data_IF_967318939091
#
_entry.id   IF_967318939091
#
_cell.length_a   1.000
_cell.length_b   1.000
_cell.length_c   1.000
_cell.angle_alpha   90.00
_cell.angle_beta   90.00
_cell.angle_gamma   90.00
#
_symmetry.space_group_name_H-M   'P 1'
#
loop_
_entity.id
_entity.type
_entity.pdbx_description
1 polymer ?
#
# COMPACT_ATOMS: atom_id res chain seq x y z
N UNK A 1 13.40 31.71 -7.73
CA UNK A 1 12.28 31.80 -8.14
C UNK A 1 11.69 30.41 -8.65
N UNK A 2 11.08 29.71 -7.60
CA UNK A 2 10.17 28.61 -7.77
C UNK A 2 8.82 29.55 -8.87
N UNK A 3 9.12 28.85 -10.03
CA UNK A 3 8.08 28.76 -11.02
C UNK A 3 6.62 28.09 -10.85
N UNK A 4 5.71 28.39 -11.04
CA UNK A 4 4.19 28.31 -11.19
C UNK A 4 3.82 26.48 -11.47
N UNK A 5 2.82 26.38 -11.05
CA UNK A 5 1.93 25.39 -11.54
C UNK A 5 1.94 23.81 -12.00
N UNK A 6 1.10 22.88 -11.96
CA UNK A 6 -0.22 22.29 -12.33
C UNK A 6 -0.37 21.48 -11.69
N UNK A 7 -1.91 21.60 -11.77
CA UNK A 7 -2.92 20.90 -10.93
C UNK A 7 -3.21 18.97 -11.88
N UNK A 8 -2.27 18.26 -11.93
CA UNK A 8 -2.19 16.44 -12.51
C UNK A 8 -2.19 16.03 -11.13
N UNK A 9 -3.52 15.40 -11.22
CA UNK A 9 -3.86 14.25 -9.92
C UNK A 9 -2.57 13.37 -10.55
N UNK A 10 -1.33 13.60 -9.58
CA UNK A 10 -0.45 12.61 -9.80
C UNK A 10 -0.61 11.34 -8.84
N UNK A 11 -0.58 10.12 -9.44
CA UNK A 11 -0.71 9.07 -8.26
C UNK A 11 0.68 8.80 -7.83
N UNK A 12 0.48 8.21 -6.77
CA UNK A 12 1.54 7.96 -5.35
C UNK A 12 1.45 7.21 -5.25
N UNK A 13 2.74 6.38 -4.85
CA UNK A 13 2.88 4.90 -4.05
C UNK A 13 3.55 4.97 -2.65
N UNK A 14 2.63 4.48 -2.02
CA UNK A 14 3.26 4.40 -0.28
C UNK A 14 3.72 3.29 0.31
N UNK A 15 4.66 2.69 0.44
CA UNK A 15 5.35 1.81 1.48
C UNK A 15 4.33 2.23 3.15
N UNK A 16 4.04 1.17 3.65
CA UNK A 16 3.36 1.45 4.85
C UNK A 16 2.85 0.31 4.76
N UNK A 17 2.86 -0.31 6.22
CA UNK A 17 2.54 -1.71 7.20
C UNK A 17 1.32 -1.94 7.31
N UNK A 18 0.32 -0.57 7.55
CA UNK A 18 -0.90 -0.97 7.40
C UNK A 18 -1.42 -1.85 7.66
N UNK A 19 -1.00 -2.56 9.17
CA UNK A 19 -1.19 -3.99 9.43
C UNK A 19 -2.56 -4.27 10.04
N UNK A 20 -3.95 -3.41 10.42
CA UNK A 20 -4.77 -3.36 10.81
C UNK A 20 -5.91 -2.44 9.86
N UNK A 21 -6.83 -3.56 9.68
CA UNK A 21 -8.07 -3.05 9.31
C UNK A 21 -8.32 -1.06 9.22
N UNK A 22 -8.03 -0.65 10.64
CA UNK A 22 -8.25 0.80 11.21
C UNK A 22 -6.96 1.52 11.00
N UNK A 23 -6.13 1.54 10.53
CA UNK A 23 -5.09 2.11 9.84
C UNK A 23 -5.62 2.06 8.00
N UNK A 24 -5.90 1.54 7.53
CA UNK A 24 -6.15 1.10 6.16
C UNK A 24 -7.60 2.26 6.02
N UNK A 25 -8.33 2.73 6.87
CA UNK A 25 -9.90 2.67 7.30
C UNK A 25 -9.13 4.51 7.13
N UNK A 26 -8.32 4.98 8.03
CA UNK A 26 -7.93 6.53 8.37
C UNK A 26 -6.96 6.74 6.69
N UNK A 27 -6.51 5.91 6.25
CA UNK A 27 -5.54 5.89 5.21
C UNK A 27 -6.80 6.26 3.57
N UNK A 28 -7.82 5.56 3.64
CA UNK A 28 -9.25 5.81 2.66
C UNK A 28 -10.06 6.93 3.18
N UNK A 29 -9.89 7.16 4.34
CA UNK A 29 -10.96 8.53 4.88
C UNK A 29 -10.09 10.16 4.61
N UNK A 30 -8.79 9.81 5.24
CA UNK A 30 -7.75 10.84 4.94
C UNK A 30 -7.72 11.41 3.14
N UNK A 31 -7.45 10.17 2.47
CA UNK A 31 -7.47 10.97 1.20
C UNK A 31 -8.81 11.19 0.76
N UNK A 32 -10.14 10.56 0.93
CA UNK A 32 -11.28 11.33 0.71
C UNK A 32 -11.67 12.56 1.41
N UNK A 33 -10.89 12.90 2.53
CA UNK A 33 -11.02 14.11 2.89
C UNK A 33 -9.82 15.40 2.22
N UNK A 34 -9.11 14.83 1.68
CA UNK A 34 -8.33 15.81 0.88
C UNK A 34 -8.67 16.31 -0.53
N UNK A 35 -9.56 15.33 -0.92
CA UNK A 35 -10.10 15.45 -2.24
C UNK A 35 -11.42 16.58 -2.41
N UNK A 36 -11.56 16.14 -1.05
CA UNK A 36 -13.05 17.42 -0.76
C UNK A 36 -12.66 19.14 -0.98
N UNK A 37 -11.14 19.28 -0.41
CA UNK A 37 -10.64 20.21 -0.36
C UNK A 37 -10.32 21.71 -1.69
N UNK A 38 -10.52 20.81 -2.92
CA UNK A 38 -10.82 21.25 -4.37
C UNK A 38 -12.35 21.61 -4.56
N UNK A 39 -12.89 22.75 -5.12
CA UNK A 39 -13.63 23.43 -5.56
C UNK A 39 -14.90 22.80 -6.21
N UNK A 40 -15.90 21.93 -5.89
CA UNK A 40 -16.46 21.05 -5.78
C UNK A 40 -17.41 21.42 -7.40
N UNK A 41 -17.08 21.08 -8.57
CA UNK A 41 -18.13 20.55 -9.52
C UNK A 41 -18.79 19.35 -9.00
N UNK A 42 -20.52 20.20 -9.05
CA UNK A 42 -21.27 18.87 -8.17
C UNK A 42 -22.06 18.19 -9.73
N UNK A 43 -21.23 16.76 -9.43
CA UNK A 43 -20.93 15.36 -9.91
C UNK A 43 -20.09 14.52 -10.17
N UNK A 44 -19.25 14.61 -10.30
CA UNK A 44 -18.11 13.51 -9.40
C UNK A 44 -17.61 13.35 -7.43
N UNK A 45 -18.38 12.96 -7.40
CA UNK A 45 -17.33 11.98 -5.88
C UNK A 45 -16.17 11.16 -6.77
N UNK A 46 -14.98 12.61 -6.89
CA UNK A 46 -13.70 12.06 -6.83
C UNK A 46 -13.04 11.27 -5.59
N UNK A 47 -13.84 10.32 -4.84
CA UNK A 47 -13.15 9.01 -4.26
C UNK A 47 -11.83 9.53 -4.88
N UNK A 48 -10.86 9.61 -4.17
CA UNK A 48 -9.19 9.26 -4.34
C UNK A 48 -9.50 7.23 -4.31
N UNK A 49 -8.91 6.61 -5.24
CA UNK A 49 -9.23 5.51 -5.37
C UNK A 49 -7.93 4.68 -4.64
N UNK A 50 -7.94 4.51 -3.80
CA UNK A 50 -6.58 3.83 -3.27
C UNK A 50 -6.85 1.62 -2.97
N UNK A 51 -5.50 1.65 -4.15
CA UNK A 51 -5.24 0.25 -4.44
C UNK A 51 -4.69 -0.29 -3.50
N UNK A 52 -5.01 -0.93 -2.13
CA UNK A 52 -3.84 -2.15 -1.34
C UNK A 52 -3.06 -3.12 -1.75
N UNK A 53 -1.67 -3.09 -1.98
CA UNK A 53 -0.89 -3.76 -2.41
C UNK A 53 -0.75 -4.74 -1.49
N UNK A 54 -1.10 -5.91 -0.62
CA UNK A 54 -0.51 -7.13 0.54
C UNK A 54 0.42 -7.58 -0.64
N UNK A 55 1.62 -7.82 0.21
CA UNK A 55 2.80 -8.58 -0.12
C UNK A 55 2.80 -9.67 0.73
N UNK A 56 2.11 -11.03 0.66
CA UNK A 56 2.13 -12.17 1.62
C UNK A 56 2.86 -13.19 1.04
N UNK A 57 3.16 -13.54 2.26
CA UNK A 57 4.28 -14.62 2.09
C UNK A 57 4.67 -15.65 3.52
N UNK A 58 5.37 -16.74 3.72
CA UNK A 58 5.62 -17.49 4.94
C UNK A 58 6.63 -16.10 5.62
N UNK A 59 6.51 -16.32 6.74
CA UNK A 59 7.87 -15.34 7.60
C UNK A 59 8.93 -15.95 8.13
N UNK A 60 9.25 -17.42 7.40
CA UNK A 60 10.93 -17.43 7.10
C UNK A 60 11.41 -16.86 5.76
N UNK A 61 10.53 -16.85 4.56
CA UNK A 61 10.85 -15.94 3.50
C UNK A 61 11.48 -14.67 3.90
N UNK A 62 9.99 -14.09 4.49
CA UNK A 62 10.59 -12.58 5.08
C UNK A 62 11.87 -12.41 6.34
N UNK A 63 11.92 -13.55 6.96
CA UNK A 63 13.30 -13.26 7.49
C UNK A 63 14.59 -13.71 7.22
N UNK A 64 14.63 -14.53 6.24
CA UNK A 64 15.63 -14.93 5.14
C UNK A 64 16.12 -13.56 4.46
N UNK A 65 15.16 -12.66 4.31
CA UNK A 65 15.27 -11.40 3.28
C UNK A 65 15.85 -10.32 4.30
N UNK A 66 15.15 -9.94 5.76
CA UNK A 66 15.36 -9.47 6.63
C UNK A 66 16.85 -9.60 6.94
N UNK A 67 17.46 -10.51 7.08
CA UNK A 67 18.73 -10.93 7.39
C UNK A 67 19.96 -11.25 6.78
N UNK A 68 19.47 -10.81 5.01
CA UNK A 68 20.58 -10.22 4.30
C UNK A 68 20.85 -9.05 3.81
N UNK A 69 19.62 -7.62 4.68
CA UNK A 69 19.87 -6.63 4.76
C UNK A 69 20.84 -6.18 6.14
N UNK A 70 22.50 -5.91 5.65
CA UNK A 70 23.30 -5.67 6.78
C UNK A 70 22.69 -4.14 6.87
N UNK A 71 22.68 -3.93 8.51
CA UNK A 71 22.48 -2.17 8.90
C UNK A 71 21.12 -2.28 9.84
N UNK A 72 20.08 -3.23 9.37
CA UNK A 72 18.96 -3.23 10.13
C UNK A 72 18.68 -4.25 10.75
N UNK A 73 19.06 -4.50 12.05
CA UNK A 73 18.60 -5.89 12.79
C UNK A 73 17.15 -5.85 13.38
N UNK A 74 16.22 -6.05 12.48
CA UNK A 74 15.17 -6.01 13.04
C UNK A 74 14.79 -7.91 14.05
N UNK A 75 14.33 -7.85 14.89
CA UNK A 75 14.42 -8.52 15.89
C UNK A 75 13.30 -9.11 15.74
N UNK A 76 13.41 -11.13 15.15
CA UNK A 76 12.47 -12.39 15.15
C UNK A 76 11.21 -11.80 16.02
N UNK A 77 11.24 -11.13 17.06
CA UNK A 77 9.88 -11.11 17.71
C UNK A 77 9.16 -9.72 17.29
N UNK A 78 9.93 -9.06 16.79
CA UNK A 78 9.00 -7.99 15.92
C UNK A 78 8.11 -8.07 14.62
N UNK A 79 9.13 -8.98 14.31
CA UNK A 79 8.17 -10.00 12.96
C UNK A 79 7.14 -10.79 13.40
N UNK A 80 7.26 -11.66 14.54
CA UNK A 80 6.25 -12.46 14.61
C UNK A 80 5.44 -11.24 15.49
N UNK A 81 5.40 -9.93 15.96
CA UNK A 81 4.59 -9.28 16.76
C UNK A 81 3.44 -8.86 15.63
N UNK A 82 4.44 -8.31 14.35
CA UNK A 82 3.64 -7.70 13.03
C UNK A 82 2.67 -8.72 12.25
N UNK A 83 3.52 -10.06 12.38
CA UNK A 83 2.39 -11.13 11.91
C UNK A 83 1.00 -11.27 12.74
N UNK A 84 1.00 -11.44 13.99
CA UNK A 84 0.03 -11.36 15.28
C UNK A 84 -0.87 -10.37 14.38
N UNK A 85 -0.23 -9.11 14.60
CA UNK A 85 -0.97 -7.94 14.41
C UNK A 85 -1.35 -7.98 12.70
N UNK A 86 -1.70 -8.67 11.63
CA UNK A 86 -1.60 -8.61 10.52
C UNK A 86 -2.85 -9.26 10.55
N UNK A 87 -4.51 -7.80 10.14
CA UNK A 87 -5.65 -8.30 9.58
C UNK A 87 -5.78 -8.10 8.34
N UNK A 88 -5.53 -9.02 7.30
CA UNK A 88 -5.52 -9.05 5.88
C UNK A 88 -6.97 -8.36 5.55
N UNK A 89 -6.51 -7.85 4.12
CA UNK A 89 -7.12 -6.96 3.34
C UNK A 89 -8.02 -7.87 3.02
N UNK A 90 -9.83 -7.66 2.85
CA UNK A 90 -10.73 -8.46 2.58
C UNK A 90 -11.43 -7.47 1.81
N UNK A 91 -12.61 -7.85 0.96
CA UNK A 91 -13.42 -6.86 0.49
C UNK A 91 -14.54 -6.28 1.65
N UNK A 92 -14.91 -5.46 1.37
CA UNK A 92 -14.91 -4.40 -0.02
C UNK A 92 -14.35 -3.58 0.01
N UNK A 93 -12.60 -3.72 0.62
CA UNK A 93 -11.41 -2.76 0.24
C UNK A 93 -11.09 -3.02 -1.09
N UNK A 94 -10.54 -2.45 -1.63
CA UNK A 94 -9.71 -2.47 -3.38
C UNK A 94 -8.43 -2.87 -2.92
N UNK A 95 -7.96 -4.47 -2.80
CA UNK A 95 -6.82 -5.02 -2.88
C UNK A 95 -6.36 -5.33 -3.44
N UNK A 96 -5.34 -5.85 -4.08
CA UNK A 96 -4.73 -7.41 -4.60
C UNK A 96 -3.85 -8.17 -3.31
N UNK A 97 -3.49 -9.08 -3.75
CA UNK A 97 -2.55 -10.38 -2.97
C UNK A 97 -1.19 -10.69 -3.66
N UNK A 98 0.01 -10.44 -3.37
CA UNK A 98 0.75 -10.72 -4.14
C UNK A 98 1.65 -11.55 -3.44
N UNK A 99 1.95 -12.71 -4.06
CA UNK A 99 3.25 -13.68 -3.10
C UNK A 99 4.74 -13.38 -3.05
N UNK A 100 5.28 -13.27 -1.99
CA UNK A 100 6.67 -12.92 -1.74
C UNK A 100 7.51 -14.38 -2.27
N UNK A 101 7.00 -15.31 -2.39
CA UNK A 101 7.62 -16.38 -3.18
C UNK A 101 7.92 -16.43 -4.37
N UNK A 102 7.20 -15.52 -5.21
CA UNK A 102 7.60 -15.43 -6.58
C UNK A 102 9.06 -14.22 -6.79
N UNK A 103 9.96 -14.24 -7.68
CA UNK A 103 10.58 -13.72 -7.80
C UNK A 103 10.50 -12.09 -8.10
N UNK A 104 10.99 -10.76 -7.78
CA UNK A 104 11.24 -10.15 -7.58
C UNK A 104 10.64 -9.12 -9.00
N UNK A 105 11.35 -9.74 -10.19
CA UNK A 105 10.07 -9.00 -11.62
C UNK A 105 9.00 -9.78 -11.56
N UNK A 106 8.87 -11.00 -11.04
CA UNK A 106 7.45 -11.30 -11.17
C UNK A 106 6.40 -10.48 -10.48
N UNK A 107 6.64 -10.17 -9.02
CA UNK A 107 6.64 -9.53 -8.40
C UNK A 107 6.02 -7.93 -8.35
N UNK A 108 7.26 -7.65 -9.47
CA UNK A 108 6.92 -5.73 -9.99
C UNK A 108 6.02 -5.88 -11.46
N UNK A 109 6.06 -6.70 -12.15
CA UNK A 109 5.24 -7.22 -13.21
C UNK A 109 3.34 -7.74 -12.84
N UNK A 110 3.15 -8.26 -11.50
CA UNK A 110 1.69 -8.51 -11.24
C UNK A 110 1.31 -7.25 -10.65
N UNK A 111 2.01 -6.27 -9.76
CA UNK A 111 1.51 -5.20 -8.90
C UNK A 111 1.58 -3.85 -10.09
N UNK A 112 2.51 -4.24 -11.69
CA UNK A 112 2.06 -3.07 -12.55
C UNK A 112 0.51 -3.74 -13.38
N UNK A 113 0.50 -4.90 -13.69
CA UNK A 113 -0.37 -4.88 -14.36
C UNK A 113 -1.44 -5.06 -13.36
N UNK A 114 -1.87 -5.42 -12.34
CA UNK A 114 -2.95 -4.90 -11.42
C UNK A 114 -3.67 -3.13 -11.56
N UNK A 115 -1.95 -2.33 -11.29
CA UNK A 115 -2.48 -0.80 -11.73
C UNK A 115 -2.99 -0.77 -13.24
N UNK A 116 -2.92 -0.79 -13.72
CA UNK A 116 -2.76 -0.70 -15.45
C UNK A 116 -3.89 -1.24 -15.64
N UNK A 117 -5.02 -2.46 -14.95
CA UNK A 117 -6.31 -2.38 -15.71
C UNK A 117 -7.28 -2.31 -14.75
N UNK A 118 -7.05 -1.38 -13.61
CA UNK A 118 -8.30 -0.63 -12.70
C UNK A 118 -8.80 0.95 -13.06
#
# INVERSE_FOLDING_TARGET
LFDREDSSRQDAILACSALKKMYRRVLVNGASAIASNQPEQPGENAALKILFVHLDGPIDIIAARLEKRRGHFMPPELLKSQFDTLEPPSAPENFITVSLEKSLPEIVLEIESAIFQG
#
